data_IF_239101002377
#
_entry.id   IF_239101002377
#
_cell.length_a   1.000
_cell.length_b   1.000
_cell.length_c   1.000
_cell.angle_alpha   90.00
_cell.angle_beta   90.00
_cell.angle_gamma   90.00
#
_symmetry.space_group_name_H-M   'P 1'
#
loop_
_entity.id
_entity.type
_entity.pdbx_description
1 polymer ?
#
# COMPACT_ATOMS: atom_id res chain seq x y z
N UNK A 1 -17.11 10.28 13.76
CA UNK A 1 -15.74 10.27 14.19
C UNK A 1 -14.77 11.16 14.46
N UNK A 2 -13.96 11.08 15.79
CA UNK A 2 -13.17 12.33 16.37
C UNK A 2 -12.22 12.42 15.42
N UNK A 3 -11.87 13.70 14.88
CA UNK A 3 -10.48 13.76 13.90
C UNK A 3 -9.49 13.73 14.88
N UNK A 4 -9.14 13.74 16.03
CA UNK A 4 -7.86 13.57 16.92
C UNK A 4 -7.83 11.87 16.91
N UNK A 5 -8.64 11.24 17.41
CA UNK A 5 -9.01 10.11 16.93
C UNK A 5 -8.58 9.42 15.57
N UNK A 6 -9.04 10.10 14.28
CA UNK A 6 -8.32 9.34 13.28
C UNK A 6 -6.93 9.87 12.83
N UNK A 7 -6.39 10.73 13.43
CA UNK A 7 -5.41 11.66 12.98
C UNK A 7 -4.20 10.65 13.83
N UNK A 8 -5.13 10.01 14.89
CA UNK A 8 -3.96 9.37 15.76
C UNK A 8 -3.82 7.66 15.30
N UNK A 9 -4.86 7.23 14.83
CA UNK A 9 -5.29 6.11 13.64
C UNK A 9 -4.29 6.27 12.68
N UNK A 10 -4.22 6.96 12.07
CA UNK A 10 -3.70 7.08 10.70
C UNK A 10 -2.23 7.01 10.82
N UNK A 11 -1.37 7.84 11.88
CA UNK A 11 0.19 7.87 11.92
C UNK A 11 0.52 6.73 12.88
N UNK A 12 -0.20 6.07 13.51
CA UNK A 12 0.12 4.33 14.01
C UNK A 12 -0.17 3.94 12.72
N UNK A 13 -0.78 3.56 12.18
CA UNK A 13 -0.82 2.44 10.54
C UNK A 13 0.69 3.15 9.96
N UNK A 14 0.62 4.27 9.81
CA UNK A 14 1.51 4.80 8.98
C UNK A 14 3.65 4.50 9.56
N UNK A 15 3.79 4.47 11.05
CA UNK A 15 4.04 4.51 11.86
C UNK A 15 4.83 2.52 11.62
N UNK A 16 3.57 1.67 11.83
CA UNK A 16 3.83 0.48 11.59
C UNK A 16 4.10 -0.18 10.07
N UNK A 17 3.82 0.01 9.31
CA UNK A 17 3.89 0.29 8.15
C UNK A 17 5.29 0.03 7.68
N UNK A 18 5.95 1.71 7.83
CA UNK A 18 7.28 2.06 7.76
C UNK A 18 8.31 1.63 8.76
N UNK A 19 7.66 0.61 9.94
CA UNK A 19 8.99 0.04 10.58
C UNK A 19 8.59 -1.64 10.33
N UNK A 20 7.53 -2.38 9.54
CA UNK A 20 7.68 -3.44 9.31
C UNK A 20 7.59 -3.65 8.00
N UNK A 21 7.74 -2.78 7.24
CA UNK A 21 8.29 -3.21 5.62
C UNK A 21 10.04 -2.33 5.56
N UNK A 22 10.56 -3.23 4.66
CA UNK A 22 11.92 -3.19 4.18
C UNK A 22 11.25 -1.71 3.46
N UNK A 23 12.73 -0.93 3.45
CA UNK A 23 12.51 0.13 2.79
C UNK A 23 12.67 0.46 1.60
N UNK A 24 13.43 -0.70 0.68
CA UNK A 24 13.68 -0.61 -0.72
C UNK A 24 11.88 -1.13 -1.03
N UNK A 25 11.49 -2.26 -0.53
CA UNK A 25 10.20 -2.77 -1.05
C UNK A 25 8.96 -1.58 -0.59
N UNK A 26 9.39 -0.51 0.06
CA UNK A 26 8.02 0.48 0.22
C UNK A 26 8.48 1.64 -0.85
N UNK A 27 9.58 1.82 -1.15
CA UNK A 27 10.08 2.71 -1.90
C UNK A 27 10.08 2.13 -3.01
N UNK A 28 9.71 0.87 -3.27
CA UNK A 28 9.25 0.74 -5.04
C UNK A 28 7.60 0.47 -5.57
N UNK A 29 6.85 1.08 -4.22
CA UNK A 29 5.25 1.40 -4.47
C UNK A 29 5.48 2.67 -4.93
N UNK A 30 6.04 3.93 -5.22
CA UNK A 30 6.10 4.91 -5.69
C UNK A 30 4.99 5.75 -5.10
N UNK A 31 5.20 5.62 -3.50
CA UNK A 31 4.07 6.53 -3.13
C UNK A 31 4.81 8.23 -2.89
N UNK A 32 3.09 9.17 -3.10
CA UNK A 32 3.34 10.29 -2.97
C UNK A 32 2.37 10.85 -2.04
N UNK A 33 1.73 10.90 -1.50
CA UNK A 33 0.68 11.65 -0.30
C UNK A 33 0.63 9.96 0.67
N UNK A 34 0.02 10.80 2.01
CA UNK A 34 -0.52 10.46 3.21
C UNK A 34 -1.74 11.03 3.47
N UNK A 35 -2.67 10.56 3.83
CA UNK A 35 -3.91 11.46 3.88
C UNK A 35 -4.52 10.45 5.40
N UNK A 36 -4.58 11.18 6.43
CA UNK A 36 -5.97 10.69 7.30
C UNK A 36 -7.37 10.90 7.00
N UNK A 37 -7.77 9.52 7.12
CA UNK A 37 -9.68 9.39 6.94
C UNK A 37 -10.26 8.90 7.48
N UNK A 38 -11.93 8.86 7.20
CA UNK A 38 -12.83 8.16 7.42
C UNK A 38 -12.72 7.38 5.80
N UNK A 39 -13.20 5.61 6.42
CA UNK A 39 -13.38 4.67 5.35
C UNK A 39 -14.56 3.78 5.72
N UNK A 40 -15.29 3.86 4.42
CA UNK A 40 -16.83 2.73 5.08
C UNK A 40 -16.93 2.45 6.70
N UNK A 41 -16.79 3.81 7.84
CA UNK A 41 -16.83 4.31 8.84
C UNK A 41 -15.91 3.51 10.06
N UNK A 42 -14.85 3.44 9.18
CA UNK A 42 -13.40 2.84 9.88
C UNK A 42 -12.13 4.33 9.79
N UNK A 43 -11.84 4.63 11.10
CA UNK A 43 -10.29 5.49 11.00
C UNK A 43 -9.33 4.56 9.80
N UNK A 44 -9.05 5.59 8.87
CA UNK A 44 -7.99 4.94 7.98
C UNK A 44 -6.62 5.93 7.69
N UNK A 45 -6.18 5.38 7.07
CA UNK A 45 -4.56 6.57 6.42
C UNK A 45 -4.75 5.48 5.13
N UNK A 46 -4.69 6.77 4.27
CA UNK A 46 -4.89 6.52 2.57
C UNK A 46 -3.42 7.12 1.97
N UNK A 47 -3.01 5.85 1.16
CA UNK A 47 -1.75 6.14 0.47
C UNK A 47 -1.85 6.62 -1.07
N UNK A 48 -1.31 7.63 -1.72
CA UNK A 48 -1.04 7.50 -3.30
C UNK A 48 0.18 6.62 -3.64
N UNK A 49 -0.20 5.76 -4.63
CA UNK A 49 0.45 5.06 -5.29
C UNK A 49 1.06 4.52 -6.26
N UNK A 50 1.66 4.37 -6.88
CA UNK A 50 2.24 4.06 -8.44
C UNK A 50 2.92 2.92 -8.55
N UNK A 51 2.52 1.41 -8.05
CA UNK A 51 2.85 0.24 -8.08
C UNK A 51 2.86 -0.49 -9.59
N UNK A 52 3.40 -1.31 -10.06
CA UNK A 52 3.46 -2.29 -11.24
C UNK A 52 2.05 -2.26 -11.53
N UNK A 53 1.61 -3.05 -10.71
CA UNK A 53 0.20 -3.65 -10.62
C UNK A 53 -0.82 -2.70 -10.19
N UNK A 54 -0.83 -1.87 -9.49
CA UNK A 54 -1.77 -0.77 -8.92
C UNK A 54 -1.09 0.29 -9.26
N UNK A 55 -1.95 1.38 -9.64
CA UNK A 55 -1.62 2.73 -9.67
C UNK A 55 -2.91 3.10 -9.31
N UNK A 56 -2.79 4.12 -7.77
CA UNK A 56 -4.21 4.79 -7.32
C UNK A 56 -3.91 5.30 -6.04
N UNK A 57 -4.62 4.48 -4.85
CA UNK A 57 -4.74 4.59 -3.90
C UNK A 57 -5.10 3.37 -3.37
N UNK A 58 -4.21 3.38 -1.78
CA UNK A 58 -4.25 1.94 -1.07
C UNK A 58 -4.72 2.63 0.37
N UNK A 59 -5.95 1.96 0.58
CA UNK A 59 -6.90 2.75 2.23
C UNK A 59 -6.35 1.50 2.85
N UNK A 60 -6.11 1.71 4.60
CA UNK A 60 -5.52 1.05 5.53
C UNK A 60 -6.66 1.32 6.44
N UNK A 61 -7.39 0.69 6.80
CA UNK A 61 -8.29 0.91 7.69
C UNK A 61 -8.95 -0.02 9.28
N UNK A 62 -8.57 0.53 10.72
CA UNK A 62 -8.88 -0.11 11.76
C UNK A 62 -10.31 -0.75 12.05
N UNK A 63 -9.82 -1.72 11.72
CA UNK A 63 -11.78 -2.62 12.32
C UNK A 63 -12.17 -2.71 13.75
N UNK A 64 -12.96 -2.66 14.11
CA UNK A 64 -13.65 -2.91 15.60
C UNK A 64 -13.22 -4.50 16.41
N UNK A 65 -12.43 -5.31 15.42
CA UNK A 65 -11.57 -6.44 15.89
C UNK A 65 -10.09 -6.18 16.19
N UNK A 66 -9.67 -5.18 16.06
CA UNK A 66 -7.84 -4.82 16.22
C UNK A 66 -7.22 -5.31 14.95
N UNK A 67 -7.80 -5.85 13.71
CA UNK A 67 -6.89 -5.99 12.62
C UNK A 67 -7.26 -4.48 11.34
N UNK A 68 -6.53 -4.72 10.70
CA UNK A 68 -6.17 -4.03 8.96
C UNK A 68 -7.18 -4.49 8.31
N UNK A 69 -7.93 -3.89 7.41
CA UNK A 69 -8.73 -4.08 6.20
C UNK A 69 -7.79 -2.87 5.22
N UNK A 70 -7.17 -3.95 3.73
CA UNK A 70 -6.76 -2.99 2.75
C UNK A 70 -7.73 -2.84 1.85
N UNK A 71 -7.57 -2.18 1.30
CA UNK A 71 -8.13 -1.68 0.23
C UNK A 71 -7.61 -0.68 -1.15
N UNK A 72 -8.24 -1.22 -2.52
CA UNK A 72 -7.38 -0.69 -3.37
C UNK A 72 -8.81 0.19 -4.42
N UNK A 73 -8.07 1.50 -4.44
CA UNK A 73 -8.91 2.43 -5.27
C UNK A 73 -8.42 3.04 -6.59
N UNK A 74 -8.99 3.03 -7.59
CA UNK A 74 -8.39 3.38 -8.85
C UNK A 74 -8.65 5.49 -8.52
N UNK A 75 -8.10 6.39 -9.06
CA UNK A 75 -7.97 7.41 -9.31
C UNK A 75 -9.63 7.94 -9.85
N UNK A 76 -10.16 7.13 -10.77
CA UNK A 76 -11.29 7.33 -11.78
C UNK A 76 -12.31 6.64 -11.05
N UNK A 77 -11.95 5.69 -10.07
CA UNK A 77 -12.83 5.12 -9.53
C UNK A 77 -13.18 4.62 -8.35
N UNK A 78 -14.56 5.04 -7.95
CA UNK A 78 -14.67 4.64 -6.58
C UNK A 78 -15.03 3.56 -5.96
N UNK A 79 -14.63 2.71 -6.96
CA UNK A 79 -15.35 1.30 -6.68
C UNK A 79 -13.99 0.66 -5.85
N UNK A 80 -13.80 0.35 -4.18
CA UNK A 80 -13.13 0.20 -3.40
C UNK A 80 -12.74 -1.37 -3.57
N UNK A 81 -12.07 -2.26 -3.95
CA UNK A 81 -11.56 -3.82 -4.21
C UNK A 81 -10.76 -3.93 -2.84
N UNK A 82 -11.61 -4.61 -2.03
CA UNK A 82 -10.85 -5.38 -0.74
C UNK A 82 -9.92 -6.08 -1.19
N UNK A 83 -8.89 -6.07 -0.56
CA UNK A 83 -7.83 -6.94 -0.56
C UNK A 83 -7.71 -8.09 0.25
N UNK A 84 -7.51 -7.40 1.57
CA UNK A 84 -8.24 -8.33 2.99
C UNK A 84 -8.68 -7.76 4.28
N UNK A 85 -9.29 -8.44 5.19
CA UNK A 85 -10.15 -7.65 6.20
C UNK A 85 -9.80 -8.03 7.38
N UNK A 86 -8.42 -8.86 7.77
CA UNK A 86 -8.03 -9.26 8.71
C UNK A 86 -6.17 -9.41 8.66
N UNK A 87 -5.85 -8.37 8.25
CA UNK A 87 -4.18 -8.05 8.85
C UNK A 87 -3.76 -7.13 9.84
N UNK A 88 -2.72 -8.30 9.97
CA UNK A 88 -2.20 -7.95 11.21
C UNK A 88 -0.96 -7.01 10.94
N UNK A 89 -0.52 -6.28 12.30
CA UNK A 89 0.83 -4.29 11.70
C UNK A 89 1.94 -4.90 10.85
N UNK A 90 2.27 -6.49 11.18
CA UNK A 90 3.38 -6.75 10.82
C UNK A 90 3.27 -7.74 9.65
N UNK A 91 2.10 -7.55 8.85
CA UNK A 91 1.70 -8.37 7.53
C UNK A 91 1.34 -7.02 6.59
N UNK A 92 1.03 -6.19 6.89
CA UNK A 92 0.60 -5.06 6.32
C UNK A 92 1.88 -4.98 4.72
N UNK A 93 2.81 -4.89 5.03
CA UNK A 93 3.69 -4.76 4.45
C UNK A 93 3.92 -5.65 3.20
N UNK A 94 4.07 -7.42 3.26
CA UNK A 94 3.55 -8.24 2.26
C UNK A 94 2.62 -8.26 1.68
N UNK A 95 0.96 -7.72 2.51
CA UNK A 95 -0.22 -8.02 2.26
C UNK A 95 -0.27 -6.65 0.39
N UNK A 96 -0.06 -5.65 0.99
CA UNK A 96 0.44 -4.24 0.41
C UNK A 96 1.25 -4.42 -1.11
N UNK A 97 2.20 -5.22 -0.92
CA UNK A 97 3.37 -5.38 -1.49
C UNK A 97 3.02 -6.05 -3.00
N UNK A 98 2.30 -7.62 -2.22
CA UNK A 98 1.94 -8.34 -3.29
C UNK A 98 0.00 -8.00 -3.94
N UNK A 99 -0.13 -6.99 -3.60
CA UNK A 99 -1.25 -6.62 -3.94
C UNK A 99 -1.10 -5.41 -5.47
N UNK A 100 -0.04 -5.05 -4.77
CA UNK A 100 0.57 -3.38 -5.62
C UNK A 100 1.96 -3.63 -7.08
N UNK A 101 2.42 -4.32 -6.36
CA UNK A 101 4.22 -4.04 -7.01
C UNK A 101 4.33 -5.78 -7.05
N UNK A 102 5.17 -7.15 -6.43
CA UNK A 102 5.33 -7.99 -6.20
C UNK A 102 4.39 -8.70 -7.47
N UNK A 103 3.20 -9.31 -6.69
CA UNK A 103 2.34 -10.09 -7.32
C UNK A 103 2.63 -11.41 -6.45
N UNK A 104 1.84 -12.49 -7.10
CA UNK A 104 2.33 -13.78 -6.53
C UNK A 104 3.21 -14.61 -7.14
N UNK A 105 3.66 -14.23 -8.23
CA UNK A 105 4.43 -15.19 -9.09
C UNK A 105 5.79 -14.58 -9.15
N UNK A 106 6.97 -15.13 -8.15
CA UNK A 106 8.25 -14.95 -8.03
C UNK A 106 9.09 -14.63 -9.36
N UNK A 107 8.94 -15.59 -10.07
CA UNK A 107 9.87 -16.00 -11.31
C UNK A 107 9.14 -14.65 -12.35
N UNK A 108 7.93 -14.72 -12.13
CA UNK A 108 7.64 -13.41 -13.21
C UNK A 108 8.20 -11.79 -12.29
N UNK A 109 8.60 -11.61 -11.22
CA UNK A 109 8.57 -9.85 -10.41
C UNK A 109 10.22 -10.37 -10.52
N UNK A 110 10.97 -11.00 -10.61
CA UNK A 110 12.06 -11.39 -10.62
C UNK A 110 12.63 -11.31 -12.40
N UNK A 111 12.34 -11.36 -13.16
CA UNK A 111 12.35 -10.85 -14.55
C UNK A 111 12.17 -9.74 -14.82
N UNK A 112 10.87 -9.31 -14.36
CA UNK A 112 10.23 -7.47 -14.38
C UNK A 112 11.32 -7.09 -13.64
N UNK A 113 12.08 -6.84 -12.28
CA UNK A 113 13.53 -6.50 -11.64
C UNK A 113 14.53 -6.48 -12.71
N UNK A 114 15.04 -7.53 -13.37
CA UNK A 114 15.87 -8.10 -14.25
C UNK A 114 15.93 -6.55 -15.29
N UNK A 115 14.62 -6.78 -15.96
CA UNK A 115 14.39 -6.05 -17.25
C UNK A 115 15.03 -4.10 -16.73
N UNK A 116 14.16 -4.11 -15.71
CA UNK A 116 14.15 -2.69 -15.16
C UNK A 116 16.00 -2.21 -15.02
N UNK A 117 16.52 -3.81 -14.17
CA UNK A 117 18.10 -2.97 -13.79
C UNK A 117 18.85 -2.77 -15.58
N UNK A 118 18.32 -3.93 -16.24
CA UNK A 118 19.28 -3.43 -17.65
C UNK A 118 18.45 -2.03 -18.13
N UNK A 119 17.36 -1.58 -18.65
CA UNK A 119 16.98 -0.21 -18.55
C UNK A 119 18.06 0.71 -18.26
N UNK A 120 17.80 0.73 -16.59
CA UNK A 120 18.49 1.45 -16.11
C UNK A 120 19.93 1.59 -16.36
N UNK A 121 21.08 0.46 -16.79
CA UNK A 121 22.18 0.62 -16.81
C UNK A 121 22.39 0.72 -18.21
N UNK A 122 21.50 0.70 -19.00
CA UNK A 122 21.72 1.29 -20.75
C UNK A 122 21.84 2.53 -20.77
N UNK A 123 21.08 3.36 -19.97
CA UNK A 123 21.06 4.54 -20.01
C UNK A 123 20.12 5.43 -21.07
N UNK A 124 18.81 4.77 -21.38
CA UNK A 124 18.11 4.71 -22.19
C UNK A 124 17.09 5.39 -21.24
N UNK A 125 16.46 6.54 -21.09
CA UNK A 125 15.42 6.99 -20.16
C UNK A 125 14.10 6.29 -20.31
N UNK A 126 13.36 5.53 -20.10
CA UNK A 126 11.73 5.31 -20.15
C UNK A 126 11.02 6.52 -20.77
#
# INVERSE_FOLDING_TARGET
MDKEYVMHIAQTIKEQLLSFTPIPVFMSWGVSEFVATVFQELPALRLKVNGRLHAGYVVIALNGSDYYEVYLLKEDDSNAKCVNEEVCFDELGDVIDRAIESGTDKEEYDKFCDRQLAELLSGTRA
#
